data_IF_086513510339
#
_entry.id   IF_086513510339
#
_cell.length_a   1.000
_cell.length_b   1.000
_cell.length_c   1.000
_cell.angle_alpha   90.00
_cell.angle_beta   90.00
_cell.angle_gamma   90.00
#
_symmetry.space_group_name_H-M   'P 1'
#
loop_
_entity.id
_entity.type
_entity.pdbx_description
1 polymer ?
#
# COMPACT_ATOMS: atom_id res chain seq x y z
N UNK A 1 15.77 -12.25 -16.24
CA UNK A 1 14.78 -11.25 -16.34
C UNK A 1 13.46 -11.54 -15.94
N UNK A 2 12.82 -10.94 -15.32
CA UNK A 2 11.19 -10.73 -14.95
C UNK A 2 10.48 -10.97 -16.28
N UNK A 3 9.94 -12.07 -16.82
CA UNK A 3 9.42 -12.40 -17.82
C UNK A 3 7.99 -11.32 -18.14
N UNK A 4 7.26 -10.95 -16.99
CA UNK A 4 5.96 -9.77 -16.54
C UNK A 4 6.12 -9.05 -15.65
N UNK A 5 7.35 -8.16 -15.69
CA UNK A 5 7.13 -6.78 -15.34
C UNK A 5 6.42 -5.47 -15.99
N UNK A 6 5.41 -5.20 -14.37
CA UNK A 6 4.56 -4.04 -14.60
C UNK A 6 5.11 -2.71 -14.23
N UNK A 7 4.33 -1.70 -15.22
CA UNK A 7 4.84 0.00 -15.34
C UNK A 7 3.28 0.23 -14.47
N UNK A 8 3.16 0.26 -13.51
CA UNK A 8 1.44 1.04 -12.66
C UNK A 8 1.64 2.75 -12.50
N UNK A 9 0.42 2.96 -12.82
CA UNK A 9 0.35 4.07 -12.58
C UNK A 9 -1.02 4.51 -11.81
N UNK A 10 -0.89 5.58 -10.84
CA UNK A 10 -1.89 5.92 -9.98
C UNK A 10 -3.12 7.14 -10.91
N UNK A 11 -2.98 7.50 -11.72
CA UNK A 11 -4.20 8.34 -12.05
C UNK A 11 -5.11 8.36 -11.61
N UNK A 12 -5.78 7.03 -12.34
CA UNK A 12 -6.54 6.94 -12.35
C UNK A 12 -7.88 6.20 -10.55
N UNK A 13 -6.57 6.26 -9.66
CA UNK A 13 -7.04 6.99 -7.73
C UNK A 13 -6.92 8.23 -7.57
N UNK A 14 -8.55 8.31 -6.71
CA UNK A 14 -8.65 9.00 -5.77
C UNK A 14 -8.54 8.81 -4.30
N UNK A 15 -7.63 9.53 -3.45
CA UNK A 15 -7.55 9.20 -2.39
C UNK A 15 -8.61 10.29 -1.64
N UNK A 16 -9.67 9.33 -0.51
CA UNK A 16 -10.52 10.03 0.10
C UNK A 16 -10.49 9.68 1.69
N UNK A 17 -10.95 10.62 2.42
CA UNK A 17 -10.00 11.08 3.86
C UNK A 17 -11.40 10.48 4.52
N UNK A 18 -11.57 9.75 5.63
CA UNK A 18 -12.82 8.87 6.56
C UNK A 18 -12.80 10.55 7.39
N UNK A 19 -11.89 10.90 7.57
CA UNK A 19 -11.40 11.63 8.86
C UNK A 19 -11.33 13.45 9.03
N UNK A 20 -11.15 13.57 7.65
CA UNK A 20 -11.09 15.15 6.78
C UNK A 20 -9.40 15.00 7.23
N UNK A 21 -8.62 15.93 7.90
CA UNK A 21 -7.44 15.98 8.49
C UNK A 21 -7.42 15.86 9.94
N UNK A 22 -7.82 15.20 10.47
CA UNK A 22 -7.92 14.35 11.65
C UNK A 22 -7.72 13.21 11.92
N UNK A 23 -6.59 13.19 12.88
CA UNK A 23 -6.18 11.92 13.24
C UNK A 23 -5.70 11.62 14.88
N UNK A 24 -5.64 11.23 15.24
CA UNK A 24 -5.13 10.92 16.62
C UNK A 24 -3.36 10.59 16.83
N UNK A 25 -2.96 10.14 15.83
CA UNK A 25 -1.80 9.47 15.79
C UNK A 25 -0.75 10.79 15.45
N UNK A 26 0.36 10.77 16.03
CA UNK A 26 1.18 12.07 15.66
C UNK A 26 2.96 11.26 15.22
N UNK A 27 2.60 10.75 14.06
CA UNK A 27 3.44 10.10 13.82
C UNK A 27 4.76 10.34 13.53
N UNK A 28 6.03 10.55 13.21
CA UNK A 28 7.18 10.90 13.19
C UNK A 28 7.55 10.84 11.77
N UNK A 29 6.76 10.41 10.62
CA UNK A 29 7.19 10.18 9.75
C UNK A 29 6.10 11.01 8.53
N UNK A 30 4.83 11.39 9.15
CA UNK A 30 3.88 12.10 8.67
C UNK A 30 3.13 13.58 8.79
N UNK A 31 3.17 13.27 10.00
CA UNK A 31 2.49 14.49 10.94
C UNK A 31 1.12 15.09 10.18
N UNK A 32 0.85 14.49 10.03
CA UNK A 32 -1.13 13.95 9.15
C UNK A 32 -0.77 14.93 7.71
N UNK A 33 0.13 15.11 7.33
CA UNK A 33 0.62 15.68 5.99
C UNK A 33 -0.17 15.31 5.20
N UNK A 34 -0.19 14.06 5.13
CA UNK A 34 -0.51 13.11 3.32
C UNK A 34 -2.49 13.31 3.64
N UNK A 35 -3.06 13.57 4.65
CA UNK A 35 -4.49 13.85 4.81
C UNK A 35 -4.72 15.00 4.45
N UNK A 36 -3.85 16.04 4.15
CA UNK A 36 -4.36 17.27 3.58
C UNK A 36 -4.44 17.44 2.04
N UNK A 37 -3.83 16.43 1.07
CA UNK A 37 -4.05 16.44 0.06
C UNK A 37 -5.52 15.20 -0.15
N UNK A 38 -5.97 14.80 0.48
CA UNK A 38 -7.59 13.46 0.20
C UNK A 38 -8.54 14.52 0.39
N UNK A 39 -9.16 13.82 -0.38
CA UNK A 39 -10.70 14.35 -0.60
C UNK A 39 -11.24 14.13 0.04
N UNK A 40 -12.47 15.29 0.86
CA UNK A 40 -13.53 15.07 2.27
C UNK A 40 -14.49 13.76 1.55
N UNK A 41 -14.57 12.65 2.14
CA UNK A 41 -15.90 11.57 2.09
C UNK A 41 -17.15 12.35 2.29
N UNK A 42 -16.89 13.66 2.64
CA UNK A 42 -18.44 13.97 3.09
C UNK A 42 -19.15 15.32 2.31
N UNK A 43 -18.10 15.43 0.93
CA UNK A 43 -18.10 16.38 0.23
C UNK A 43 -19.17 15.48 -0.93
N UNK A 44 -20.58 16.56 -0.99
CA UNK A 44 -21.48 15.78 -1.56
C UNK A 44 -21.23 15.83 -3.30
N UNK A 45 -19.92 16.58 -3.41
CA UNK A 45 -19.71 16.76 -4.84
C UNK A 45 -18.16 15.50 -5.62
N UNK A 46 -18.18 15.20 -4.35
CA UNK A 46 -17.44 13.47 -4.49
C UNK A 46 -17.48 12.88 -5.54
N UNK A 47 -18.66 12.55 -6.27
CA UNK A 47 -19.05 11.62 -7.17
C UNK A 47 -18.93 12.71 -8.56
N UNK A 48 -19.06 13.67 -8.61
CA UNK A 48 -19.42 14.82 -9.84
C UNK A 48 -17.67 14.73 -9.95
N UNK A 49 -16.78 14.80 -9.00
CA UNK A 49 -15.37 15.23 -8.97
C UNK A 49 -14.35 13.92 -9.29
N UNK A 50 -15.01 12.82 -8.96
CA UNK A 50 -14.39 11.24 -9.66
C UNK A 50 -14.22 11.39 -10.97
N UNK A 51 -16.00 11.70 -11.55
CA UNK A 51 -16.48 11.40 -13.08
C UNK A 51 -15.84 12.67 -13.87
N UNK A 52 -15.60 13.68 -13.35
CA UNK A 52 -14.88 14.93 -14.02
C UNK A 52 -13.51 14.55 -14.39
N UNK A 53 -12.45 13.89 -12.94
CA UNK A 53 -11.24 13.85 -13.00
C UNK A 53 -11.26 12.12 -13.25
N UNK A 54 -12.31 11.67 -14.05
CA UNK A 54 -11.87 10.00 -14.95
C UNK A 54 -11.22 9.11 -13.87
N UNK A 55 -11.77 9.20 -12.43
CA UNK A 55 -11.24 8.39 -11.65
C UNK A 55 -12.05 7.38 -11.76
N UNK A 56 -11.54 5.68 -11.77
CA UNK A 56 -12.19 4.10 -11.63
C UNK A 56 -12.12 3.68 -10.41
N UNK A 57 -10.85 4.08 -9.82
CA UNK A 57 -10.51 3.90 -8.09
C UNK A 57 -10.85 4.51 -6.86
N UNK A 58 -11.19 4.22 -6.18
CA UNK A 58 -10.85 5.04 -4.71
C UNK A 58 -10.10 4.54 -3.57
N UNK A 59 -9.56 4.99 -3.25
CA UNK A 59 -8.71 4.80 -1.59
C UNK A 59 -9.03 5.32 -0.88
N UNK A 60 -9.88 4.78 0.12
CA UNK A 60 -10.68 4.83 1.74
C UNK A 60 -9.57 5.09 2.37
N UNK A 61 -9.40 5.98 3.24
CA UNK A 61 -7.92 5.87 4.25
C UNK A 61 -8.93 7.17 5.52
N UNK A 62 -7.40 7.66 5.94
CA UNK A 62 -8.15 8.71 6.79
C UNK A 62 -6.92 8.88 8.03
N UNK A 63 -7.19 9.35 8.84
CA UNK A 63 -6.49 9.28 10.10
C UNK A 63 -6.74 8.74 11.32
N UNK A 64 -6.05 8.16 11.88
CA UNK A 64 -5.91 7.05 12.92
C UNK A 64 -6.39 7.66 14.35
N UNK A 65 -7.76 7.06 14.61
CA UNK A 65 -8.13 6.81 16.24
C UNK A 65 -6.59 6.19 17.08
N UNK A 66 -6.35 6.81 18.22
CA UNK A 66 -5.56 6.18 19.45
C UNK A 66 -5.65 4.70 19.53
N UNK A 67 -6.64 3.69 18.69
CA UNK A 67 -5.80 2.33 18.99
C UNK A 67 -5.35 1.99 17.59
N UNK A 68 -5.13 2.73 16.56
CA UNK A 68 -4.26 2.82 15.36
C UNK A 68 -5.38 2.36 14.24
N UNK A 69 -6.86 2.62 14.70
CA UNK A 69 -8.09 2.40 13.48
C UNK A 69 -8.05 3.25 12.61
N UNK A 70 -8.21 2.93 11.49
CA UNK A 70 -8.89 4.18 10.86
C UNK A 70 -10.34 3.76 10.52
N UNK A 71 -11.21 4.86 11.13
CA UNK A 71 -12.80 4.54 11.09
C UNK A 71 -13.50 4.79 10.24
N UNK A 72 -12.91 4.04 9.01
CA UNK A 72 -14.03 3.83 7.41
C UNK A 72 -15.17 3.40 7.90
N UNK A 73 -15.59 2.80 9.12
CA UNK A 73 -16.94 1.81 9.36
C UNK A 73 -18.41 2.82 9.33
N UNK A 74 -17.49 4.01 10.32
CA UNK A 74 -18.38 5.36 10.91
C UNK A 74 -19.07 6.01 8.93
N UNK A 75 -18.38 6.08 7.77
CA UNK A 75 -18.59 6.60 6.51
C UNK A 75 -19.05 5.74 5.24
N UNK A 76 -20.02 4.29 5.85
CA UNK A 76 -20.35 3.06 5.03
C UNK A 76 -21.19 3.90 4.14
N UNK A 77 -22.18 4.66 4.67
CA UNK A 77 -23.07 5.23 3.30
C UNK A 77 -22.58 6.22 2.75
N UNK A 78 -21.46 6.82 2.87
CA UNK A 78 -20.66 7.49 1.62
C UNK A 78 -19.97 6.40 0.89
N UNK A 79 -19.52 5.32 1.85
CA UNK A 79 -18.90 4.08 0.90
C UNK A 79 -19.56 3.47 0.03
N UNK A 80 -20.23 3.09 0.40
CA UNK A 80 -21.77 2.16 -0.78
C UNK A 80 -22.36 3.67 -1.68
N UNK A 81 -22.43 4.75 -1.82
CA UNK A 81 -22.80 5.62 -2.36
C UNK A 81 -21.55 5.58 -3.67
N UNK A 82 -20.59 5.52 -3.23
CA UNK A 82 -19.63 5.70 -4.02
C UNK A 82 -19.23 4.25 -5.18
N UNK A 83 -19.31 3.00 -4.26
CA UNK A 83 -19.50 1.69 -4.56
C UNK A 83 -20.56 1.62 -5.90
N UNK A 84 -21.47 2.39 -5.58
CA UNK A 84 -22.84 2.21 -5.88
C UNK A 84 -22.56 2.86 -7.57
N UNK A 85 -21.97 4.02 -7.52
CA UNK A 85 -21.71 4.59 -8.64
C UNK A 85 -20.53 3.46 -9.66
N UNK A 86 -20.11 2.72 -9.19
CA UNK A 86 -19.32 1.71 -10.16
C UNK A 86 -17.64 2.02 -10.23
N UNK A 87 -17.01 2.14 -8.77
CA UNK A 87 -16.09 2.57 -8.71
C UNK A 87 -15.52 1.43 -7.67
N UNK A 88 -13.79 1.35 -8.07
CA UNK A 88 -13.38 0.18 -7.28
C UNK A 88 -13.23 0.92 -5.88
N UNK A 89 -12.99 0.27 -5.25
CA UNK A 89 -12.33 0.37 -3.55
C UNK A 89 -11.59 -0.24 -2.96
N UNK A 90 -10.35 0.66 -2.67
CA UNK A 90 -9.28 0.01 -1.89
C UNK A 90 -9.57 0.37 -0.36
N UNK A 91 -8.97 0.02 0.69
CA UNK A 91 -9.43 0.24 2.06
C UNK A 91 -8.46 0.02 2.86
N UNK A 92 -7.39 1.42 3.46
CA UNK A 92 -6.52 1.32 4.60
C UNK A 92 -7.22 0.92 5.88
N UNK A 93 -6.91 0.18 6.48
CA UNK A 93 -8.12 -0.30 7.61
C UNK A 93 -7.60 -0.09 8.74
N UNK A 94 -5.82 0.36 8.93
CA UNK A 94 -5.19 0.53 9.90
C UNK A 94 -5.18 -0.85 11.12
N UNK A 95 -5.52 -0.71 12.21
CA UNK A 95 -5.87 -1.88 13.37
C UNK A 95 -7.49 -2.08 13.32
N UNK A 96 -7.94 -2.91 12.53
CA UNK A 96 -9.31 -2.45 12.50
C UNK A 96 -10.07 -3.86 13.85
N UNK A 97 -10.93 -2.98 14.68
CA UNK A 97 -11.52 -3.35 15.64
C UNK A 97 -12.31 -4.94 15.32
N UNK A 98 -12.83 -5.84 15.70
CA UNK A 98 -13.24 -7.06 15.29
C UNK A 98 -14.81 -6.76 14.46
N UNK A 99 -15.63 -6.13 15.64
CA UNK A 99 -16.59 -5.98 15.26
C UNK A 99 -17.10 -5.13 14.25
N UNK A 100 -16.12 -4.83 13.46
CA UNK A 100 -16.28 -4.09 11.82
C UNK A 100 -15.82 -4.81 11.04
N UNK A 101 -14.97 -6.20 10.81
CA UNK A 101 -14.57 -6.88 10.02
C UNK A 101 -15.51 -7.03 8.58
N UNK A 102 -16.86 -7.56 9.30
CA UNK A 102 -18.23 -7.50 8.16
C UNK A 102 -17.67 -7.03 6.99
N UNK A 103 -17.22 -5.74 7.37
CA UNK A 103 -17.38 -4.45 6.45
C UNK A 103 -16.13 -4.86 5.52
N UNK A 104 -15.47 -5.48 5.52
CA UNK A 104 -14.18 -5.69 4.98
C UNK A 104 -14.99 -6.61 3.61
N UNK A 105 -15.45 -7.20 3.08
CA UNK A 105 -16.10 -8.12 2.19
C UNK A 105 -16.83 -7.01 1.21
N UNK A 106 -16.90 -5.84 1.77
CA UNK A 106 -17.65 -5.29 0.72
C UNK A 106 -17.00 -4.18 -0.28
N UNK A 107 -14.79 -4.38 -0.09
CA UNK A 107 -14.11 -3.67 -0.56
C UNK A 107 -13.49 -4.71 -1.65
N UNK A 108 -13.06 -4.13 -2.69
CA UNK A 108 -12.31 -5.34 -3.77
C UNK A 108 -10.64 -5.31 -3.04
N UNK A 109 -9.79 -4.59 -2.36
CA UNK A 109 -8.84 -5.01 -1.61
C UNK A 109 -9.06 -4.61 -0.30
N UNK A 110 -7.93 -4.62 0.54
CA UNK A 110 -7.62 -4.33 1.94
C UNK A 110 -5.91 -4.60 2.11
N UNK A 111 -5.63 -2.66 2.10
CA UNK A 111 -4.56 -2.27 2.48
C UNK A 111 -3.94 -2.20 4.30
N UNK A 112 -2.69 -2.78 4.41
CA UNK A 112 -2.91 -2.77 5.70
C UNK A 112 -1.33 -2.74 5.91
N UNK A 113 -0.71 -1.67 6.91
CA UNK A 113 0.69 -1.33 7.17
C UNK A 113 1.10 -1.93 7.91
N UNK A 114 2.29 -2.98 8.20
CA UNK A 114 2.90 -4.51 8.51
C UNK A 114 4.23 -3.77 9.02
N UNK A 115 4.29 -3.67 10.22
CA UNK A 115 5.88 -3.15 10.99
C UNK A 115 6.20 -4.57 11.43
N UNK A 116 7.35 -4.73 11.90
CA UNK A 116 8.46 -6.34 11.82
C UNK A 116 8.31 -5.67 13.53
N UNK A 117 8.58 -4.80 14.04
CA UNK A 117 8.48 -4.63 15.60
C UNK A 117 8.08 -3.55 16.61
N UNK A 118 7.98 -4.08 17.57
CA UNK A 118 7.50 -2.63 18.92
C UNK A 118 7.41 -1.32 18.80
N UNK A 119 9.54 -1.31 18.81
CA UNK A 119 9.94 0.02 18.61
C UNK A 119 9.06 0.83 17.61
N UNK A 120 9.20 -0.14 16.33
CA UNK A 120 8.11 1.01 15.55
C UNK A 120 6.80 1.69 15.73
N UNK A 121 6.22 0.98 16.51
CA UNK A 121 4.33 1.25 16.95
C UNK A 121 4.85 2.69 17.86
N UNK A 122 6.12 2.10 18.77
CA UNK A 122 6.05 3.44 19.73
C UNK A 122 6.72 4.30 19.18
N UNK A 123 7.75 4.19 18.68
CA UNK A 123 8.69 5.54 18.30
C UNK A 123 8.21 6.03 16.48
N UNK A 124 7.78 5.31 15.78
CA UNK A 124 7.52 6.14 15.10
C UNK A 124 5.66 6.61 14.37
N UNK A 125 4.89 5.53 15.23
CA UNK A 125 3.75 5.94 15.08
C UNK A 125 3.40 6.29 16.30
N UNK A 126 3.75 6.19 17.48
CA UNK A 126 3.50 7.07 18.84
C UNK A 126 2.43 6.34 19.58
N UNK A 127 2.03 4.33 18.88
CA UNK A 127 1.14 4.16 19.15
C UNK A 127 1.24 3.24 20.15
N UNK A 128 0.36 3.19 21.52
CA UNK A 128 1.06 2.35 22.57
C UNK A 128 -0.01 0.99 22.83
N UNK A 129 0.60 0.23 21.76
CA UNK A 129 -0.56 -0.90 21.47
C UNK A 129 0.68 -1.69 21.32
N UNK A 130 0.30 -3.19 22.17
CA UNK A 130 1.19 -4.55 21.91
C UNK A 130 1.30 -4.94 20.38
N UNK A 131 2.77 -5.30 19.68
CA UNK A 131 2.75 -6.01 17.95
C UNK A 131 2.20 -7.07 18.26
N UNK A 132 2.41 -8.11 19.66
CA UNK A 132 1.49 -9.14 19.61
C UNK A 132 -0.17 -9.24 19.06
N UNK A 133 -0.64 -8.43 19.49
CA UNK A 133 -1.93 -7.72 19.88
C UNK A 133 -2.45 -7.54 18.41
N UNK A 134 -1.46 -6.30 17.78
CA UNK A 134 -1.86 -5.85 16.37
C UNK A 134 -1.65 -7.32 15.33
N UNK A 135 -0.59 -8.26 15.74
CA UNK A 135 -0.41 -9.27 14.19
C UNK A 135 -1.42 -10.66 14.52
N UNK A 136 -2.23 -10.67 15.58
CA UNK A 136 -3.31 -11.17 16.00
C UNK A 136 -4.55 -11.02 15.55
N UNK A 137 -4.70 -9.51 15.59
CA UNK A 137 -5.56 -9.03 15.08
C UNK A 137 -5.73 -9.44 13.74
N UNK A 138 -4.54 -8.64 12.56
CA UNK A 138 -4.24 -8.97 11.26
C UNK A 138 -4.59 -10.84 10.61
N UNK A 139 -3.88 -12.12 11.53
CA UNK A 139 -4.59 -13.10 11.40
C UNK A 139 -5.84 -13.25 11.39
N UNK A 140 -6.73 -12.92 12.44
CA UNK A 140 -7.96 -12.87 12.90
C UNK A 140 -8.52 -11.92 11.32
N UNK A 141 -8.30 -11.44 10.77
CA UNK A 141 -8.55 -10.92 9.70
C UNK A 141 -8.98 -11.29 8.01
N UNK A 142 -7.27 -11.45 8.22
CA UNK A 142 -7.24 -13.14 7.23
C UNK A 142 -7.86 -14.08 7.12
N UNK A 143 -8.32 -15.09 8.25
CA UNK A 143 -9.09 -16.17 8.64
C UNK A 143 -10.39 -15.34 8.18
N UNK A 144 -10.89 -14.32 8.81
CA UNK A 144 -12.50 -13.95 8.64
C UNK A 144 -12.51 -14.00 7.09
N UNK A 145 -11.59 -13.29 5.83
CA UNK A 145 -11.38 -13.51 4.73
C UNK A 145 -11.99 -14.75 4.06
N UNK A 146 -10.74 -15.60 4.48
CA UNK A 146 -11.02 -16.94 4.01
C UNK A 146 -12.07 -18.00 4.65
N UNK A 147 -12.28 -17.69 5.97
CA UNK A 147 -13.50 -17.99 5.63
C UNK A 147 -15.13 -17.71 5.29
N UNK A 148 -14.90 -16.04 4.80
CA UNK A 148 -15.88 -15.57 3.53
C UNK A 148 -15.93 -16.06 2.53
N UNK A 149 -14.69 -16.42 1.90
CA UNK A 149 -14.49 -17.22 0.50
C UNK A 149 -15.06 -18.58 0.46
N UNK A 150 -14.78 -19.69 1.81
CA UNK A 150 -15.43 -20.68 1.76
C UNK A 150 -16.44 -21.12 2.06
N UNK A 151 -16.99 -20.21 2.44
CA UNK A 151 -18.82 -20.12 2.87
C UNK A 151 -19.42 -19.73 1.49
N UNK A 152 -18.87 -19.13 0.32
CA UNK A 152 -19.85 -18.49 -0.65
C UNK A 152 -18.32 -18.70 -1.99
N UNK A 153 -18.49 -19.77 -2.53
CA UNK A 153 -17.70 -20.63 -2.89
C UNK A 153 -17.87 -19.29 -4.40
N UNK A 154 -19.15 -19.08 -4.89
CA UNK A 154 -19.11 -18.82 -6.10
C UNK A 154 -18.94 -16.90 -6.19
N UNK A 155 -18.65 -16.59 -4.94
CA UNK A 155 -18.11 -15.36 -4.90
C UNK A 155 -16.40 -15.29 -4.34
N UNK A 156 -15.95 -16.34 -4.37
CA UNK A 156 -14.50 -16.14 -3.50
C UNK A 156 -14.09 -15.30 -4.13
N UNK A 157 -14.20 -15.12 -5.58
CA UNK A 157 -12.87 -13.95 -6.14
C UNK A 157 -13.62 -12.44 -6.05
N UNK A 158 -14.80 -12.67 -5.76
CA UNK A 158 -14.53 -10.85 -5.11
C UNK A 158 -14.64 -10.78 -3.90
N UNK A 159 -14.44 -11.43 -2.82
CA UNK A 159 -14.22 -11.43 -1.76
C UNK A 159 -12.72 -11.25 -1.78
N UNK A 160 -12.02 -10.01 -1.11
CA UNK A 160 -10.50 -9.48 -1.53
C UNK A 160 -9.66 -10.44 -0.44
N UNK A 161 -8.07 -10.21 -0.48
CA UNK A 161 -7.42 -10.52 0.22
C UNK A 161 -6.35 -9.09 0.40
N UNK A 162 -6.06 -9.51 1.68
CA UNK A 162 -4.82 -8.68 1.97
C UNK A 162 -3.62 -8.30 1.13
N UNK A 163 -3.60 -7.20 1.44
CA UNK A 163 -2.18 -6.48 0.55
C UNK A 163 -1.71 -5.86 1.80
N UNK A 164 -0.50 -6.51 1.90
CA UNK A 164 0.68 -5.78 3.32
C UNK A 164 1.08 -4.99 2.36
N UNK A 165 1.48 -3.85 3.06
CA UNK A 165 2.73 -2.83 3.08
C UNK A 165 3.30 -2.72 4.20
N UNK A 166 4.73 -2.59 3.42
CA UNK A 166 6.08 -2.40 3.95
C UNK A 166 6.52 -1.52 4.19
N UNK A 167 7.15 -0.16 5.12
CA UNK A 167 7.71 0.86 4.34
C UNK A 167 9.57 0.43 5.06
N UNK A 168 10.35 0.28 3.85
CA UNK A 168 11.78 0.26 4.02
C UNK A 168 11.95 1.62 4.57
N UNK A 169 13.17 1.39 5.78
CA UNK A 169 13.71 2.31 6.34
C UNK A 169 12.81 3.41 6.82
N UNK A 170 11.27 2.83 7.50
CA UNK A 170 10.11 3.96 8.35
C UNK A 170 10.90 4.25 9.70
N UNK A 171 12.13 3.74 10.14
CA UNK A 171 12.50 4.29 11.85
C UNK A 171 13.61 5.01 11.49
N UNK A 172 13.32 6.34 10.95
CA UNK A 172 14.49 7.57 9.79
C UNK A 172 15.45 7.19 9.33
N UNK A 173 15.50 6.23 8.74
CA UNK A 173 15.87 5.40 7.27
C UNK A 173 16.94 4.34 8.06
N UNK A 174 17.02 3.97 8.90
CA UNK A 174 17.48 3.09 9.14
C UNK A 174 16.80 1.53 9.00
N UNK A 175 17.65 0.76 9.50
CA UNK A 175 16.94 -0.93 9.56
C UNK A 175 16.05 -0.65 10.56
N UNK A 176 14.35 -1.34 10.01
CA UNK A 176 13.63 -1.05 10.91
C UNK A 176 12.37 -2.35 10.82
N UNK A 177 13.18 -3.69 10.70
CA UNK A 177 12.63 -4.41 11.21
C UNK A 177 12.18 -5.22 10.15
N UNK A 178 12.29 -5.12 8.63
CA UNK A 178 11.94 -5.71 7.85
C UNK A 178 11.53 -6.75 7.02
N UNK A 179 12.45 -7.57 7.43
CA UNK A 179 12.62 -9.23 7.81
C UNK A 179 11.57 -9.48 8.80
N UNK A 180 11.64 -9.46 9.84
CA UNK A 180 10.29 -9.47 11.14
C UNK A 180 8.78 -9.32 10.66
N UNK A 181 8.90 -8.39 9.34
CA UNK A 181 7.87 -8.09 9.14
C UNK A 181 7.19 -9.00 7.99
N UNK A 182 8.21 -9.63 7.42
CA UNK A 182 8.18 -10.65 5.68
C UNK A 182 7.96 -11.99 6.58
N UNK A 183 8.10 -12.19 7.84
CA UNK A 183 8.13 -13.51 8.10
C UNK A 183 6.70 -13.45 9.05
N UNK A 184 6.45 -12.11 9.46
CA UNK A 184 5.06 -12.51 10.00
C UNK A 184 3.87 -12.36 8.35
N UNK A 185 3.93 -11.96 7.51
CA UNK A 185 3.63 -11.63 6.37
C UNK A 185 3.41 -12.94 5.31
N UNK A 186 4.32 -13.96 5.56
CA UNK A 186 4.15 -15.17 4.99
C UNK A 186 3.26 -16.40 5.66
N UNK A 187 2.86 -15.57 7.03
CA UNK A 187 1.90 -17.03 7.31
C UNK A 187 0.58 -16.63 6.88
N UNK A 188 0.14 -15.57 6.58
CA UNK A 188 -1.25 -14.71 5.43
C UNK A 188 -1.25 -15.39 4.28
N UNK A 189 -2.53 -15.51 3.77
CA UNK A 189 -2.98 -15.82 2.25
C UNK A 189 -2.88 -14.19 1.81
N UNK A 190 -1.73 -13.93 1.13
CA UNK A 190 -1.69 -13.03 0.58
C UNK A 190 -0.74 -13.86 -0.99
N UNK A 191 -1.47 -12.55 -2.09
CA UNK A 191 -0.97 -13.03 -3.65
C UNK A 191 0.41 -11.75 -3.85
N UNK A 192 0.46 -10.90 -3.02
CA UNK A 192 1.62 -9.71 -3.14
C UNK A 192 1.81 -9.28 -1.96
N UNK A 193 2.68 -8.62 -1.35
CA UNK A 193 3.46 -7.24 -1.12
C UNK A 193 4.38 -6.24 -1.65
N UNK A 194 4.00 -5.34 -0.78
CA UNK A 194 4.05 -4.04 -1.52
C UNK A 194 4.98 -3.26 -0.34
N UNK A 195 6.10 -2.80 -1.13
CA UNK A 195 7.31 -2.13 -0.16
C UNK A 195 7.33 -1.00 -0.89
N UNK A 196 6.59 -0.31 -0.18
CA UNK A 196 6.69 1.56 0.38
C UNK A 196 8.58 1.83 0.83
N UNK A 197 8.81 3.18 0.79
CA UNK A 197 10.28 3.69 1.63
C UNK A 197 9.74 4.95 2.08
N UNK A 198 10.23 5.06 3.57
CA UNK A 198 10.72 6.43 3.80
C UNK A 198 10.47 7.50 3.53
N UNK A 199 10.22 8.84 3.08
CA UNK A 199 10.37 10.33 2.21
C UNK A 199 10.53 10.77 3.38
N UNK A 200 11.95 11.23 3.36
CA UNK A 200 12.10 12.46 4.28
C UNK A 200 11.15 13.81 3.76
N UNK A 201 10.34 13.75 4.89
CA UNK A 201 8.95 14.57 4.68
C UNK A 201 9.26 16.30 5.28
N UNK A 202 8.86 17.59 4.61
CA UNK A 202 9.47 18.55 5.41
C UNK A 202 8.45 19.00 6.03
N UNK A 203 8.79 19.68 7.27
CA UNK A 203 8.15 19.72 8.82
C UNK A 203 7.31 18.17 9.97
N UNK A 204 7.94 17.33 9.37
CA UNK A 204 8.19 16.12 10.42
C UNK A 204 8.98 15.64 11.01
N UNK A 205 9.45 14.75 11.86
CA UNK A 205 10.76 14.16 12.63
C UNK A 205 11.96 14.28 11.98
N UNK A 206 11.03 13.04 10.88
CA UNK A 206 12.07 12.44 9.94
C UNK A 206 12.20 13.64 8.80
N UNK A 207 12.35 14.43 8.09
CA UNK A 207 12.34 15.37 7.22
C UNK A 207 13.96 15.99 7.07
N UNK A 208 15.02 15.26 8.21
CA UNK A 208 16.24 14.73 7.62
C UNK A 208 16.81 13.37 7.52
N UNK A 209 15.91 12.43 7.51
CA UNK A 209 16.23 11.25 7.29
C UNK A 209 16.92 11.05 6.30
N UNK A 210 18.28 9.83 6.06
CA UNK A 210 18.73 9.28 5.36
C UNK A 210 17.71 8.71 3.96
N UNK A 211 17.80 8.77 2.77
CA UNK A 211 17.39 7.64 2.39
C UNK A 211 17.80 6.25 2.32
N UNK A 212 17.59 5.04 2.45
CA UNK A 212 17.61 3.50 2.54
C UNK A 212 18.50 3.30 1.28
N UNK A 213 19.52 2.55 1.51
CA UNK A 213 21.13 2.63 1.07
C UNK A 213 20.54 0.95 -0.32
N UNK A 214 20.85 1.41 -1.38
CA UNK A 214 20.62 -0.04 -2.71
C UNK A 214 21.14 -1.48 -1.91
N UNK A 215 22.08 -1.54 -1.10
CA UNK A 215 22.77 -2.46 -0.41
C UNK A 215 21.80 -3.31 0.59
N UNK A 216 21.30 -2.51 1.56
CA UNK A 216 20.05 -2.55 2.46
C UNK A 216 18.63 -3.40 1.13
N UNK A 217 18.71 -2.58 0.40
CA UNK A 217 16.99 -2.70 -0.29
C UNK A 217 17.39 -4.13 -0.84
N UNK A 218 18.57 -4.47 -1.46
CA UNK A 218 19.04 -5.90 -2.34
C UNK A 218 18.79 -6.77 -0.92
N UNK A 219 18.96 -6.94 0.52
CA UNK A 219 18.88 -7.90 1.59
C UNK A 219 17.35 -8.20 1.59
N UNK A 220 16.64 -7.01 1.62
CA UNK A 220 15.06 -7.23 1.83
C UNK A 220 14.70 -7.61 0.64
N UNK A 221 14.93 -7.32 -0.62
CA UNK A 221 13.48 -7.47 -1.79
C UNK A 221 14.65 -9.29 -2.10
N UNK A 222 15.73 -9.85 -1.46
CA UNK A 222 16.60 -11.28 -1.91
C UNK A 222 15.71 -12.07 -0.93
N UNK A 223 15.56 -11.14 0.65
CA UNK A 223 15.09 -12.02 1.67
C UNK A 223 13.52 -12.09 1.37
N UNK A 224 12.95 -11.59 1.03
CA UNK A 224 11.78 -11.38 0.50
C UNK A 224 11.18 -12.46 -0.56
N UNK A 225 12.08 -12.58 -1.78
CA UNK A 225 12.10 -13.80 -2.73
C UNK A 225 12.10 -14.97 -1.94
N UNK A 226 13.05 -15.10 -1.05
CA UNK A 226 13.28 -16.35 -0.27
C UNK A 226 12.29 -16.97 0.68
N UNK A 227 11.84 -16.11 1.47
CA UNK A 227 10.71 -16.14 2.78
C UNK A 227 9.32 -16.35 2.08
N UNK A 228 8.60 -15.60 0.73
CA UNK A 228 7.29 -15.58 0.05
C UNK A 228 7.51 -16.39 -1.39
N UNK A 229 7.70 -17.32 -1.61
CA UNK A 229 7.96 -18.04 -2.62
C UNK A 229 6.61 -18.17 -3.65
N UNK A 230 6.44 -17.76 -4.71
CA UNK A 230 5.15 -17.47 -5.70
C UNK A 230 4.40 -16.40 -4.99
N UNK A 231 4.72 -15.26 -4.51
CA UNK A 231 3.92 -13.92 -4.00
C UNK A 231 5.03 -13.16 -4.93
N UNK A 232 3.98 -12.15 -5.61
CA UNK A 232 4.40 -11.03 -6.14
C UNK A 232 4.97 -10.03 -5.29
N UNK A 233 6.27 -9.42 -5.66
CA UNK A 233 6.86 -8.09 -4.74
C UNK A 233 6.75 -6.87 -5.68
N UNK A 234 5.64 -6.24 -5.30
CA UNK A 234 5.47 -4.72 -5.70
C UNK A 234 5.91 -3.44 -5.01
N UNK A 235 6.65 -2.55 -5.78
CA UNK A 235 7.09 -1.51 -5.50
C UNK A 235 6.51 0.06 -5.28
N UNK A 236 5.80 0.15 -4.35
CA UNK A 236 4.61 1.67 -3.96
C UNK A 236 4.69 2.49 -4.23
N UNK A 237 3.80 3.50 -4.84
CA UNK A 237 4.12 4.80 -5.00
C UNK A 237 4.80 5.99 -4.19
N UNK A 238 4.99 5.38 -3.01
CA UNK A 238 5.61 6.14 -1.37
C UNK A 238 7.25 5.52 -1.85
N UNK A 239 7.63 6.47 -2.35
CA UNK A 239 9.37 6.81 -2.68
C UNK A 239 9.74 8.24 -2.74
N UNK A 240 11.23 8.39 -2.05
CA UNK A 240 12.25 9.35 -2.27
C UNK A 240 11.48 9.64 -3.81
N UNK A 241 11.95 11.28 -3.85
CA UNK A 241 11.70 12.05 -5.21
C UNK A 241 13.30 12.46 -5.37
N UNK A 242 12.93 12.97 -6.99
CA UNK A 242 14.10 13.19 -7.70
C UNK A 242 15.06 12.39 -8.08
N UNK A 243 16.28 12.75 -8.16
CA UNK A 243 17.19 11.32 -8.08
C UNK A 243 17.66 9.81 -7.43
N UNK A 244 17.49 10.15 -6.42
CA UNK A 244 17.19 8.76 -5.35
C UNK A 244 15.96 8.34 -6.00
N UNK A 245 14.43 8.54 -6.32
CA UNK A 245 13.62 8.01 -7.06
C UNK A 245 14.13 7.05 -8.44
N UNK A 246 15.13 7.67 -9.13
CA UNK A 246 15.34 6.44 -10.23
C UNK A 246 16.49 5.71 -9.84
N UNK A 247 17.67 6.39 -8.95
CA UNK A 247 18.23 4.92 -8.59
C UNK A 247 17.35 3.67 -7.96
N UNK A 248 16.59 3.87 -7.32
CA UNK A 248 15.41 3.04 -6.60
C UNK A 248 15.11 2.52 -7.61
N UNK A 249 14.51 2.91 -8.46
CA UNK A 249 13.83 2.47 -9.40
C UNK A 249 14.50 1.39 -10.44
N UNK A 250 15.65 1.65 -11.22
CA UNK A 250 16.46 0.74 -11.53
C UNK A 250 17.33 -0.44 -10.35
N UNK A 251 17.60 0.29 -9.33
CA UNK A 251 17.68 -0.95 -8.40
C UNK A 251 16.57 -2.21 -8.73
N UNK A 252 15.56 -1.49 -8.18
CA UNK A 252 14.86 -2.46 -8.11
C UNK A 252 14.32 -3.35 -9.51
N UNK A 253 14.28 -2.62 -10.42
CA UNK A 253 14.19 -3.23 -11.60
C UNK A 253 15.22 -4.55 -11.56
N UNK A 254 16.50 -4.20 -11.43
CA UNK A 254 17.80 -5.20 -11.72
C UNK A 254 17.23 -6.52 -10.30
N UNK A 255 16.85 -6.40 -9.75
CA UNK A 255 16.38 -6.82 -8.42
C UNK A 255 15.48 -8.21 -8.79
N UNK A 256 14.40 -7.62 -10.03
CA UNK A 256 13.90 -8.58 -10.32
C UNK A 256 11.94 -8.04 -9.61
N UNK A 257 11.85 -6.99 -9.39
CA UNK A 257 10.48 -6.91 -8.70
C UNK A 257 9.67 -7.01 -9.89
N UNK A 258 8.00 -7.37 -9.27
CA UNK A 258 7.31 -7.30 -10.59
C UNK A 258 6.30 -6.77 -10.98
N UNK A 259 6.33 -5.55 -10.04
CA UNK A 259 5.93 -4.71 -10.25
C UNK A 259 6.81 -2.70 -10.03
N UNK A 260 6.75 -1.91 -10.52
CA UNK A 260 7.25 -0.65 -10.11
C UNK A 260 5.73 0.37 -10.25
N UNK A 261 4.94 1.21 -9.30
CA UNK A 261 4.25 2.06 -8.87
C UNK A 261 4.61 3.45 -9.49
N UNK A 262 3.95 4.13 -10.21
CA UNK A 262 4.20 5.54 -10.28
C UNK A 262 5.97 5.34 -10.83
N UNK A 263 6.81 4.82 -11.42
CA UNK A 263 7.70 4.77 -11.65
C UNK A 263 8.01 6.69 -12.28
N UNK A 264 9.98 6.53 -12.17
CA UNK A 264 10.27 7.86 -12.68
C UNK A 264 10.00 7.73 -14.08
N UNK A 265 9.93 9.07 -14.82
CA UNK A 265 10.07 9.64 -16.58
C UNK A 265 11.70 8.91 -16.99
N UNK A 266 12.56 9.63 -16.13
CA UNK A 266 14.03 8.68 -16.45
C UNK A 266 13.82 7.63 -16.71
N UNK A 267 13.63 6.20 -15.61
CA UNK A 267 14.13 5.35 -15.60
C UNK A 267 13.03 4.71 -17.02
N UNK A 268 11.51 4.95 -16.90
CA UNK A 268 10.87 4.58 -18.17
C UNK A 268 11.40 5.02 -19.03
N UNK A 269 11.58 5.91 -19.63
CA UNK A 269 12.46 6.42 -20.95
C UNK A 269 13.56 5.10 -21.50
N UNK A 270 14.60 5.38 -19.96
CA UNK A 270 15.65 4.19 -20.27
C UNK A 270 15.15 2.91 -20.48
N UNK A 271 14.23 2.16 -20.19
CA UNK A 271 13.89 0.94 -19.46
C UNK A 271 12.95 1.07 -21.42
N UNK A 272 12.30 1.64 -21.41
CA UNK A 272 11.94 1.58 -23.42
C UNK A 272 12.97 1.76 -24.14
N UNK A 273 13.70 2.45 -23.94
CA UNK A 273 14.85 2.39 -24.88
C UNK A 273 15.71 1.14 -24.74
N UNK A 274 15.97 0.18 -23.88
CA UNK A 274 16.80 -0.89 -23.79
C UNK A 274 15.90 -2.23 -24.43
N UNK A 275 14.48 -2.12 -24.72
CA UNK A 275 13.65 -3.03 -24.69
C UNK A 275 13.48 -2.65 -26.45
N UNK A 276 13.34 -1.11 -27.04
CA UNK A 276 12.57 -1.13 -28.09
C UNK A 276 13.30 -1.86 -29.63
N UNK A 277 14.57 -2.57 -29.37
CA UNK A 277 14.65 -3.40 -30.45
C UNK A 277 13.82 -4.78 -30.36
N UNK A 278 12.92 -5.35 -29.44
CA UNK A 278 12.52 -6.64 -29.48
C UNK A 278 11.02 -6.24 -29.01
N UNK A 279 10.34 -5.26 -28.58
CA UNK A 279 8.70 -4.76 -28.43
C UNK A 279 8.26 -5.27 -29.28
N UNK A 280 8.51 -5.88 -30.39
CA UNK A 280 7.26 -6.10 -31.87
C UNK A 280 7.00 -7.36 -31.29
N UNK A 281 7.25 -8.87 -30.18
CA UNK A 281 6.95 -10.14 -30.11
C UNK A 281 7.17 -10.30 -28.74
N UNK A 282 7.22 -9.79 -28.00
CA UNK A 282 7.29 -10.27 -26.39
C UNK A 282 6.15 -9.35 -25.75
N UNK A 283 5.43 -10.50 -25.23
CA UNK A 283 4.15 -9.89 -23.91
C UNK A 283 4.95 -9.86 -22.76
N UNK A 284 6.33 -9.19 -22.41
CA UNK A 284 7.15 -9.41 -21.21
C UNK A 284 6.70 -8.11 -20.77
N UNK A 285 6.26 -6.85 -21.09
CA UNK A 285 5.91 -5.64 -20.24
C UNK A 285 5.01 -4.80 -20.32
N UNK A 286 4.03 -4.47 -19.37
CA UNK A 286 2.69 -4.10 -19.18
C UNK A 286 2.77 -3.16 -18.59
N UNK A 287 2.58 -1.81 -19.44
CA UNK A 287 2.19 -0.79 -18.69
C UNK A 287 0.52 -1.06 -18.46
N UNK A 288 0.46 -0.86 -17.28
CA UNK A 288 -1.62 -0.83 -16.84
C UNK A 288 -1.22 1.18 -16.49
N UNK A 289 -2.82 1.26 -16.83
CA UNK A 289 -2.88 2.28 -16.47
C UNK A 289 -4.18 2.34 -15.24
N UNK A 290 -4.46 1.16 -14.96
CA UNK A 290 -5.24 0.71 -14.04
C UNK A 290 -5.11 0.88 -12.58
N UNK A 291 -5.47 1.23 -11.90
CA UNK A 291 -5.93 1.15 -10.47
C UNK A 291 -4.51 1.33 -9.08
N UNK A 292 -4.70 1.11 -7.97
CA UNK A 292 -4.32 1.36 -7.05
C UNK A 292 -2.96 -0.26 -6.88
N UNK A 293 -1.60 0.08 -6.60
CA UNK A 293 -0.96 -1.36 -6.32
C UNK A 293 -1.71 -2.46 -5.55
N UNK A 294 -2.61 -2.44 -5.00
CA UNK A 294 -3.60 -3.07 -4.06
C UNK A 294 -4.57 -3.64 -4.69
N UNK A 295 -4.58 -3.48 -6.28
CA UNK A 295 -6.01 -3.84 -6.97
C UNK A 295 -5.62 -4.52 -8.31
N UNK A 296 -4.54 -4.52 -8.47
CA UNK A 296 -3.47 -4.80 -9.85
C UNK A 296 -2.55 -6.27 -9.45
#
# INVERSE_FOLDING_TARGET
>A
MNKNFKLIYTDPVLSVSTTKDYCELNCKHCNKKYLKSMYDIDDERLIETLKVKKKSTVLISGGSLKDGSVPFYKQMKNIEKIKNNGYLLNVHTGFLPTQHFHYLTFFDSISIDIVGDQIILREVYNLDVDISNLKDNILKIDEFLNNAKSKNPLLSDKIPKIVPHITIGILNGMDSYEEKAIDFISKLNIDKVVFNFLIPTKGTFYAKAKNVEIKRLSEIINYARSTLPGKKIYIGCMRPFGKSRVELDFACFDLSVDAIVNPSKDFVVQIKKLYQGDFSKDDNFIESKEGCCSLI
#
